data_IF_351554963125
#
_entry.id   IF_351554963125
#
_cell.length_a   1.000
_cell.length_b   1.000
_cell.length_c   1.000
_cell.angle_alpha   90.00
_cell.angle_beta   90.00
_cell.angle_gamma   90.00
#
_symmetry.space_group_name_H-M   'P 1'
#
loop_
_entity.id
_entity.type
_entity.pdbx_description
1 polymer ?
#
# COMPACT_ATOMS: atom_id res chain seq x y z
N UNK A 1 4.42 22.68 20.63
CA UNK A 1 4.12 23.28 19.69
C UNK A 1 2.66 23.63 19.04
N UNK A 2 1.67 24.67 20.22
CA UNK A 2 0.24 24.60 19.67
C UNK A 2 0.06 25.60 18.80
N UNK A 3 -0.70 24.69 17.64
CA UNK A 3 -1.68 25.35 16.30
C UNK A 3 -2.75 25.39 17.11
N UNK A 4 -3.34 26.53 17.84
CA UNK A 4 -4.57 26.69 18.11
C UNK A 4 -5.19 27.82 16.46
N UNK A 5 -5.49 26.91 16.07
CA UNK A 5 -6.58 26.98 14.64
C UNK A 5 -7.55 26.13 14.32
N UNK A 6 -8.89 26.01 15.50
CA UNK A 6 -9.69 25.04 14.70
C UNK A 6 -10.73 25.67 13.59
N UNK A 7 -10.25 26.03 12.49
CA UNK A 7 -11.16 26.60 12.03
C UNK A 7 -11.00 25.14 10.47
N UNK A 8 -10.67 24.05 10.89
CA UNK A 8 -11.11 22.97 9.90
C UNK A 8 -10.30 23.38 8.58
N UNK A 9 -8.98 24.46 8.55
CA UNK A 9 -9.06 24.67 7.27
C UNK A 9 -8.00 23.51 6.75
N UNK A 10 -7.75 23.44 5.24
CA UNK A 10 -6.95 22.38 4.43
C UNK A 10 -5.93 22.75 4.99
N UNK A 11 -5.16 23.11 5.50
CA UNK A 11 -3.37 23.58 6.21
C UNK A 11 -3.59 22.54 7.46
N UNK A 12 -4.35 23.34 8.21
CA UNK A 12 -4.51 22.58 9.49
C UNK A 12 -4.31 20.91 9.59
N UNK A 13 -5.63 20.51 8.53
CA UNK A 13 -5.49 19.36 8.44
C UNK A 13 -4.69 18.53 7.21
N UNK A 14 -3.88 18.92 7.07
CA UNK A 14 -2.10 18.25 6.21
C UNK A 14 -1.17 18.44 7.55
N UNK A 15 -0.94 19.38 8.39
CA UNK A 15 -0.40 19.56 9.63
C UNK A 15 -0.57 18.74 10.49
N UNK A 16 -1.90 18.07 10.53
CA UNK A 16 -2.34 16.90 11.30
C UNK A 16 -1.62 15.44 10.60
N UNK A 17 -2.10 15.45 9.26
CA UNK A 17 -1.36 14.41 8.30
C UNK A 17 0.19 13.65 9.06
N UNK A 18 0.90 15.37 8.27
CA UNK A 18 2.23 15.55 8.80
C UNK A 18 2.78 14.71 9.96
N UNK A 19 1.75 15.58 10.81
CA UNK A 19 1.75 15.14 12.84
C UNK A 19 1.70 13.68 12.76
N UNK A 20 0.80 12.86 12.14
CA UNK A 20 0.50 11.53 12.12
C UNK A 20 1.92 10.60 11.39
N UNK A 21 2.09 11.11 10.69
CA UNK A 21 3.56 10.84 9.87
C UNK A 21 4.63 10.73 10.80
N UNK A 22 5.14 11.74 11.12
CA UNK A 22 6.18 12.12 11.69
C UNK A 22 6.24 11.07 13.50
N UNK A 23 5.22 11.25 13.86
CA UNK A 23 5.21 10.64 15.09
C UNK A 23 4.68 9.12 14.92
N UNK A 24 4.87 8.52 13.60
CA UNK A 24 5.12 7.52 13.58
C UNK A 24 6.44 6.84 13.42
N UNK A 25 7.21 7.62 12.92
CA UNK A 25 8.82 7.35 13.00
C UNK A 25 9.27 7.79 14.50
N UNK A 26 8.95 8.81 15.40
CA UNK A 26 9.16 8.54 16.80
C UNK A 26 8.22 7.19 17.52
N UNK A 27 7.41 6.79 17.37
CA UNK A 27 6.88 5.24 17.88
C UNK A 27 7.97 4.52 17.16
N UNK A 28 7.98 4.09 15.87
CA UNK A 28 8.91 3.16 14.96
C UNK A 28 10.18 3.54 16.11
N UNK A 29 11.21 4.35 15.74
CA UNK A 29 11.87 4.54 16.43
C UNK A 29 12.45 3.84 17.90
N UNK A 30 11.29 4.51 18.46
CA UNK A 30 11.52 3.94 20.17
C UNK A 30 11.09 2.16 20.40
N UNK A 31 10.52 1.99 19.21
CA UNK A 31 9.56 0.17 19.41
C UNK A 31 11.33 -0.31 18.79
N UNK A 32 11.43 -0.21 17.57
CA UNK A 32 12.52 -0.98 17.15
C UNK A 32 13.68 -0.54 17.68
N UNK A 33 14.21 0.66 17.42
CA UNK A 33 15.76 0.55 17.97
C UNK A 33 15.75 0.88 19.50
N UNK A 34 15.23 1.41 20.32
CA UNK A 34 15.24 1.48 22.01
C UNK A 34 14.94 0.49 22.60
N UNK A 35 13.77 -0.66 22.02
CA UNK A 35 13.19 -1.52 22.90
C UNK A 35 13.97 -3.27 22.30
N UNK A 36 13.78 -3.20 21.03
CA UNK A 36 13.95 -4.48 20.24
C UNK A 36 15.39 -4.54 19.59
N UNK A 37 15.73 -3.53 19.14
CA UNK A 37 17.41 -4.00 18.55
C UNK A 37 18.41 -3.65 20.10
N UNK A 38 19.23 -5.06 19.80
CA UNK A 38 20.25 -4.95 20.92
C UNK A 38 21.87 -4.59 19.97
N UNK A 39 21.83 -3.87 18.62
CA UNK A 39 22.78 -3.73 18.37
C UNK A 39 23.26 -2.37 17.68
N UNK A 40 23.69 -1.88 17.87
CA UNK A 40 24.48 -0.34 17.68
C UNK A 40 24.46 0.09 16.30
N UNK A 41 23.19 1.10 15.77
CA UNK A 41 23.33 1.43 14.50
C UNK A 41 22.29 0.13 13.21
N UNK A 42 21.63 -0.62 13.86
CA UNK A 42 20.91 -1.03 13.49
C UNK A 42 19.41 -1.04 13.13
N UNK A 43 18.88 0.03 12.30
CA UNK A 43 18.06 0.26 11.48
C UNK A 43 16.86 -1.14 10.56
N UNK A 44 15.92 -0.45 10.79
CA UNK A 44 14.84 -0.88 10.32
C UNK A 44 14.63 -0.30 8.89
N UNK A 45 15.20 -0.96 7.45
CA UNK A 45 14.97 -0.95 6.00
C UNK A 45 14.09 0.66 5.92
N UNK A 46 14.52 1.65 5.19
CA UNK A 46 14.08 2.79 5.35
C UNK A 46 12.38 2.74 4.30
N UNK A 47 12.14 2.13 3.55
CA UNK A 47 11.10 1.55 2.65
C UNK A 47 10.10 1.61 4.07
N UNK A 48 10.01 0.11 4.36
CA UNK A 48 9.07 -0.22 5.58
C UNK A 48 9.21 1.02 7.02
N UNK A 49 9.90 1.53 7.38
CA UNK A 49 9.82 2.96 8.29
C UNK A 49 8.69 3.70 7.10
N UNK A 50 9.28 4.34 6.12
CA UNK A 50 8.21 5.14 5.42
C UNK A 50 7.00 4.34 5.27
N UNK A 51 6.78 3.32 4.65
CA UNK A 51 5.83 2.35 4.60
C UNK A 51 4.70 3.00 5.47
N UNK A 52 5.35 2.41 6.77
CA UNK A 52 3.93 2.48 7.85
C UNK A 52 3.48 4.03 8.48
N UNK A 53 4.31 4.14 8.21
CA UNK A 53 4.68 6.25 7.95
C UNK A 53 3.50 7.09 6.85
N UNK A 54 3.48 6.68 5.62
CA UNK A 54 2.32 7.08 4.84
C UNK A 54 1.33 5.81 5.00
N UNK A 55 0.73 4.86 5.45
CA UNK A 55 -0.05 4.34 5.90
C UNK A 55 -0.99 4.79 6.83
N UNK A 56 -0.20 5.32 7.75
CA UNK A 56 -0.55 5.81 9.26
C UNK A 56 -1.44 6.88 8.54
N UNK A 57 -0.86 7.98 7.67
CA UNK A 57 -1.81 8.99 6.94
C UNK A 57 -3.45 8.55 6.47
N UNK A 58 -3.26 7.12 5.57
CA UNK A 58 -4.20 6.66 5.42
C UNK A 58 -5.55 6.16 6.53
N UNK A 59 -4.46 5.77 7.12
CA UNK A 59 -5.52 4.78 8.58
C UNK A 59 -6.10 6.01 9.61
N UNK A 60 -5.58 7.24 9.42
CA UNK A 60 -6.09 8.23 10.13
C UNK A 60 -6.99 9.48 9.30
N UNK A 61 -6.97 9.44 8.18
CA UNK A 61 -7.60 10.32 7.26
C UNK A 61 -8.56 10.72 7.69
N UNK A 62 -9.74 9.73 8.15
CA UNK A 62 -11.06 9.94 8.36
C UNK A 62 -11.47 10.59 9.73
N UNK A 63 -10.39 9.83 11.04
CA UNK A 63 -10.47 10.63 12.53
C UNK A 63 -9.80 11.86 12.39
N UNK A 64 -9.56 12.75 11.60
CA UNK A 64 -9.04 13.81 11.16
C UNK A 64 -9.29 14.89 10.00
N UNK A 65 -10.43 14.08 9.74
CA UNK A 65 -11.12 14.73 8.56
C UNK A 65 -10.21 15.26 7.22
N UNK A 66 -9.71 14.16 6.64
CA UNK A 66 -8.43 14.53 5.67
C UNK A 66 -8.42 13.67 4.92
N UNK A 67 -8.25 13.82 3.21
CA UNK A 67 -8.72 13.23 2.14
C UNK A 67 -7.53 12.13 2.31
N UNK A 68 -6.85 12.02 2.63
CA UNK A 68 -5.34 10.96 2.84
C UNK A 68 -4.86 10.56 1.96
N UNK A 69 -3.97 9.68 1.89
CA UNK A 69 -3.17 9.01 0.67
C UNK A 69 -4.71 8.67 -0.50
N UNK A 70 -5.63 8.71 -0.29
CA UNK A 70 -6.44 8.37 -1.35
C UNK A 70 -6.63 9.66 -2.20
N UNK A 71 -6.68 10.48 -1.95
CA UNK A 71 -7.40 12.04 -2.51
C UNK A 71 -8.50 12.06 -2.37
N UNK A 72 -9.40 11.18 -1.77
CA UNK A 72 -10.93 11.19 -1.85
C UNK A 72 -11.41 11.88 -0.69
N UNK A 73 -12.75 12.23 -0.67
CA UNK A 73 -13.49 13.05 0.37
C UNK A 73 -13.51 11.97 2.01
N UNK A 74 -12.98 12.18 3.03
CA UNK A 74 -12.90 11.50 4.32
C UNK A 74 -14.08 11.10 4.62
N UNK A 75 -15.39 11.27 4.13
CA UNK A 75 -16.73 10.99 4.50
C UNK A 75 -17.44 9.64 3.60
N UNK A 76 -16.37 9.69 2.42
CA UNK A 76 -16.64 8.92 0.87
C UNK A 76 -15.87 7.83 1.04
N UNK A 77 -16.77 6.49 1.42
CA UNK A 77 -15.96 5.21 1.82
C UNK A 77 -15.65 4.53 0.61
N UNK A 78 -16.06 5.06 -0.85
CA UNK A 78 -15.68 4.19 -1.95
C UNK A 78 -15.06 4.56 -2.77
N UNK A 79 -14.25 4.16 -3.90
CA UNK A 79 -13.31 4.31 -4.83
C UNK A 79 -13.15 6.05 -5.08
N UNK A 80 -13.97 6.24 -4.62
CA UNK A 80 -13.87 8.04 -5.36
C UNK A 80 -14.36 8.29 -7.27
N UNK A 81 -14.79 9.06 -7.56
CA UNK A 81 -14.60 9.21 -9.09
C UNK A 81 -13.92 9.06 -10.13
N UNK A 82 -13.56 8.54 -11.20
CA UNK A 82 -12.63 8.60 -12.01
C UNK A 82 -12.09 9.86 -12.79
N UNK A 83 -10.84 9.86 -12.78
CA UNK A 83 -10.14 11.21 -13.32
C UNK A 83 -9.39 11.70 -11.85
N UNK A 84 -9.29 11.42 -10.84
CA UNK A 84 -8.79 11.56 -9.52
C UNK A 84 -7.40 11.70 -9.82
N UNK A 85 -6.92 12.87 -10.21
CA UNK A 85 -5.34 13.51 -9.86
C UNK A 85 -4.95 14.01 -8.39
N UNK A 86 -5.49 13.71 -7.04
CA UNK A 86 -4.71 14.06 -6.05
C UNK A 86 -4.23 12.71 -5.16
N UNK A 87 -3.88 13.04 -3.67
CA UNK A 87 -3.48 11.68 -3.19
C UNK A 87 -1.89 11.38 -4.02
N UNK A 88 -1.86 10.23 -3.19
CA UNK A 88 -0.27 9.44 -3.77
C UNK A 88 -0.59 8.49 -4.95
N UNK A 89 -1.81 7.83 -5.48
CA UNK A 89 -1.91 6.62 -6.36
C UNK A 89 -1.66 7.65 -7.57
N UNK A 90 -2.10 8.54 -8.40
CA UNK A 90 -1.31 9.10 -9.31
C UNK A 90 -0.14 8.78 -9.68
N UNK A 91 0.70 9.40 -8.81
CA UNK A 91 2.29 9.31 -8.93
C UNK A 91 2.47 7.81 -8.76
N UNK A 92 1.86 6.82 -8.27
CA UNK A 92 2.29 5.25 -8.41
C UNK A 92 2.16 4.46 -9.15
N UNK A 93 0.43 5.64 -10.13
CA UNK A 93 0.36 4.47 -11.21
C UNK A 93 1.10 5.00 -12.41
N UNK A 94 2.02 6.34 -12.30
CA UNK A 94 2.86 6.54 -13.15
C UNK A 94 4.24 5.70 -12.94
N UNK A 95 4.53 4.93 -11.99
CA UNK A 95 5.80 4.55 -11.46
C UNK A 95 5.67 3.68 -10.97
N UNK A 96 4.61 2.70 -11.38
CA UNK A 96 4.06 1.13 -10.83
C UNK A 96 4.91 0.34 -11.39
N UNK A 97 6.26 0.10 -12.09
CA UNK A 97 7.42 -0.75 -12.35
C UNK A 97 8.31 -0.50 -10.94
N UNK A 98 8.59 0.77 -10.12
CA UNK A 98 9.55 0.44 -9.14
C UNK A 98 9.64 -0.69 -8.52
N UNK A 99 11.01 -0.63 -7.99
CA UNK A 99 11.62 -1.88 -6.94
C UNK A 99 10.71 -1.04 -6.04
N UNK A 100 10.03 -2.00 -4.74
CA UNK A 100 9.43 -1.73 -3.57
C UNK A 100 10.70 -1.28 -2.20
N UNK A 101 11.72 -1.73 -2.83
CA UNK A 101 12.49 -1.98 -1.47
C UNK A 101 13.47 -0.78 -1.82
N UNK A 102 13.79 -0.99 -3.49
CA UNK A 102 14.61 0.26 -3.58
C UNK A 102 14.09 1.23 -2.95
N UNK A 103 15.36 2.53 -2.34
CA UNK A 103 14.60 3.78 -1.70
C UNK A 103 15.83 4.75 -2.57
N UNK A 104 15.10 5.81 -3.03
CA UNK A 104 15.87 7.10 -3.72
C UNK A 104 15.37 8.26 -3.02
N UNK A 105 14.50 8.54 -2.30
CA UNK A 105 14.05 9.30 -1.27
C UNK A 105 12.92 10.60 -2.45
N UNK A 106 12.39 9.82 -3.32
CA UNK A 106 11.64 10.58 -4.42
C UNK A 106 10.16 10.47 -3.78
N UNK A 107 9.28 11.17 -4.40
CA UNK A 107 8.55 11.28 -3.58
C UNK A 107 7.60 10.21 -4.67
N UNK A 108 7.86 9.11 -5.52
CA UNK A 108 7.77 8.19 -6.27
C UNK A 108 7.99 7.18 -5.43
N UNK A 109 8.96 7.26 -4.58
CA UNK A 109 9.15 5.94 -2.98
C UNK A 109 8.12 6.32 -2.36
N UNK A 110 7.70 7.04 -1.68
CA UNK A 110 6.78 8.00 -1.05
C UNK A 110 4.95 6.76 -1.35
N UNK A 111 4.69 6.84 -2.59
CA UNK A 111 4.10 6.42 -3.41
C UNK A 111 3.73 4.76 -3.33
N UNK A 112 4.66 4.03 -3.95
CA UNK A 112 4.48 2.72 -3.91
C UNK A 112 4.96 2.02 -2.61
N UNK A 113 5.31 2.89 -1.46
CA UNK A 113 5.36 1.94 -0.38
C UNK A 113 3.94 2.33 0.44
N UNK A 114 3.35 3.58 0.02
CA UNK A 114 1.99 3.59 0.33
C UNK A 114 0.61 2.64 -0.22
N UNK A 115 1.26 3.16 -1.56
CA UNK A 115 0.26 1.35 -2.18
C UNK A 115 0.33 -0.07 -1.31
N UNK A 116 1.68 -0.08 -1.54
CA UNK A 116 1.90 -1.39 -0.96
C UNK A 116 1.17 -1.69 0.62
N UNK A 117 1.53 -0.36 1.36
CA UNK A 117 0.79 -0.47 3.09
C UNK A 117 -0.42 -0.48 2.49
N UNK A 118 -1.19 0.03 1.71
CA UNK A 118 -2.72 0.31 1.91
C UNK A 118 -3.10 -0.98 1.43
N UNK A 119 -2.55 -1.84 0.74
CA UNK A 119 -2.69 -3.21 0.39
C UNK A 119 -2.93 -3.79 1.66
N UNK A 120 -1.54 -4.14 2.53
CA UNK A 120 -1.48 -4.67 3.99
C UNK A 120 -2.70 -4.36 4.87
N UNK A 121 -2.68 -3.34 5.05
CA UNK A 121 -3.93 -3.00 5.67
C UNK A 121 -5.28 -3.59 5.40
N UNK A 122 -5.54 -3.43 4.49
CA UNK A 122 -6.71 -3.94 3.66
C UNK A 122 -7.12 -5.75 3.64
N UNK A 123 -5.95 -6.36 3.55
CA UNK A 123 -5.87 -7.50 3.39
C UNK A 123 -4.98 -8.78 4.62
N UNK A 124 -4.24 -7.93 5.58
CA UNK A 124 -3.97 -8.45 6.53
C UNK A 124 -4.06 -8.31 8.07
N UNK A 125 -5.14 -7.60 8.19
CA UNK A 125 -5.95 -7.56 9.49
C UNK A 125 -5.48 -5.61 9.75
N UNK A 126 -5.44 -4.91 8.53
CA UNK A 126 -5.30 -3.58 9.41
C UNK A 126 -4.59 -2.82 10.10
N UNK A 127 -5.20 -2.00 10.96
CA UNK A 127 -4.07 -1.33 11.78
C UNK A 127 -3.32 -2.02 12.71
N UNK A 128 -3.46 -3.95 12.96
CA UNK A 128 -2.53 -4.58 13.70
C UNK A 128 -1.55 -5.00 12.92
N UNK A 129 -1.68 -5.07 11.60
CA UNK A 129 -0.67 -5.25 10.63
C UNK A 129 0.70 -4.39 11.29
N UNK A 130 0.25 -3.40 10.88
CA UNK A 130 1.58 -1.79 10.77
C UNK A 130 2.06 -2.48 12.58
N UNK A 131 1.40 -2.27 13.38
CA UNK A 131 1.58 -2.37 14.77
C UNK A 131 2.47 -3.77 15.10
N UNK A 132 2.52 -5.30 14.52
CA UNK A 132 2.88 -5.60 14.49
C UNK A 132 4.13 -5.97 13.45
N UNK A 133 4.73 -5.25 12.70
CA UNK A 133 5.50 -5.11 11.43
C UNK A 133 6.41 -3.84 12.49
N UNK A 134 6.14 -2.74 13.37
CA UNK A 134 7.34 -2.08 14.35
C UNK A 134 7.30 -3.31 15.56
N UNK A 135 6.66 -4.17 16.40
CA UNK A 135 7.12 -4.75 17.07
C UNK A 135 7.27 -6.19 16.90
N UNK A 136 8.41 -6.44 16.35
CA UNK A 136 9.04 -7.78 16.00
C UNK A 136 10.57 -6.82 15.65
N UNK A 137 11.53 -8.14 15.70
CA UNK A 137 12.97 -7.60 15.73
C UNK A 137 13.87 -7.45 14.49
N UNK A 138 12.56 -7.55 13.33
CA UNK A 138 13.59 -7.67 12.15
C UNK A 138 13.39 -6.56 11.50
N UNK A 139 14.25 -6.07 10.68
CA UNK A 139 14.71 -5.17 10.01
C UNK A 139 14.44 -4.85 8.46
N UNK A 140 14.36 -6.18 7.57
CA UNK A 140 14.31 -6.10 6.64
C UNK A 140 12.75 -6.74 5.83
N UNK A 141 12.78 -7.23 5.01
CA UNK A 141 11.18 -7.52 4.26
C UNK A 141 10.68 -8.86 5.62
N UNK A 142 11.39 -9.87 6.21
CA UNK A 142 10.96 -10.40 7.34
C UNK A 142 9.92 -9.82 8.18
N UNK A 143 10.36 -8.60 8.49
CA UNK A 143 9.55 -7.73 9.47
C UNK A 143 7.91 -7.62 8.79
N UNK A 144 7.64 -7.63 7.48
CA UNK A 144 6.64 -7.41 7.43
C UNK A 144 6.06 -9.04 6.61
N UNK A 145 6.75 -9.91 6.61
CA UNK A 145 6.33 -11.23 6.80
C UNK A 145 5.80 -11.77 8.02
N UNK A 146 6.79 -12.09 8.91
CA UNK A 146 6.56 -11.83 10.38
C UNK A 146 5.14 -11.46 10.64
N UNK A 147 4.75 -10.17 10.40
CA UNK A 147 3.50 -9.77 10.94
C UNK A 147 2.21 -10.08 10.20
N UNK A 148 2.52 -10.30 8.76
CA UNK A 148 1.31 -10.84 7.87
C UNK A 148 1.44 -12.18 8.46
N UNK A 149 2.43 -13.19 8.59
CA UNK A 149 1.88 -14.40 9.65
C UNK A 149 1.27 -14.35 10.64
N UNK A 150 0.87 -13.37 11.04
CA UNK A 150 -0.09 -13.07 12.70
C UNK A 150 -2.09 -12.98 11.98
N UNK A 151 -1.75 -12.70 10.53
CA UNK A 151 -3.12 -12.19 9.65
C UNK A 151 -3.86 -14.30 9.43
N UNK A 152 -5.30 -14.30 9.27
CA UNK A 152 -5.89 -15.32 9.34
C UNK A 152 -5.66 -15.85 7.99
N UNK A 153 -5.23 -15.16 6.89
CA UNK A 153 -5.01 -15.47 5.60
C UNK A 153 -3.39 -15.07 4.82
N UNK A 154 -2.47 -14.75 6.40
CA UNK A 154 -1.20 -14.57 5.62
C UNK A 154 -0.48 -15.53 6.38
N UNK A 155 -0.97 -16.52 6.88
CA UNK A 155 -0.12 -17.67 7.43
C UNK A 155 0.98 -18.74 6.45
N UNK A 156 2.05 -18.78 5.96
CA UNK A 156 3.10 -19.06 5.32
C UNK A 156 3.52 -18.20 3.74
N UNK A 157 2.95 -17.45 4.22
CA UNK A 157 3.28 -16.35 2.63
C UNK A 157 4.77 -15.80 3.37
N UNK A 158 5.54 -15.82 1.48
CA UNK A 158 6.84 -15.66 1.63
C UNK A 158 6.97 -13.87 1.04
N UNK A 159 7.81 -13.43 1.03
CA UNK A 159 7.49 -11.78 0.70
C UNK A 159 7.03 -11.80 -1.13
N UNK A 160 7.44 -12.68 -1.57
CA UNK A 160 7.33 -13.13 -3.21
C UNK A 160 5.84 -13.07 -3.22
N UNK A 161 5.16 -13.86 -2.22
CA UNK A 161 3.48 -14.19 -2.60
C UNK A 161 3.46 -12.96 -2.14
N UNK A 162 3.27 -11.67 -1.31
CA UNK A 162 2.92 -10.39 -1.12
C UNK A 162 2.97 -9.41 -2.04
N UNK A 163 4.01 -9.60 -2.95
CA UNK A 163 4.86 -9.00 -4.26
C UNK A 163 3.49 -9.39 -5.25
N UNK A 164 3.29 -10.19 -5.40
CA UNK A 164 2.54 -11.10 -6.21
C UNK A 164 0.80 -11.07 -5.95
N UNK A 165 0.74 -10.93 -4.69
CA UNK A 165 -0.89 -10.14 -4.59
C UNK A 165 -1.13 -9.40 -4.80
N UNK A 166 0.15 -8.55 -4.34
CA UNK A 166 -0.32 -6.65 -4.50
C UNK A 166 -0.63 -6.59 -5.75
N UNK A 167 0.60 -7.07 -6.83
CA UNK A 167 0.13 -6.59 -8.30
C UNK A 167 -0.98 -7.17 -8.76
N UNK A 168 -1.79 -8.68 -8.17
CA UNK A 168 -2.98 -9.07 -8.23
C UNK A 168 -4.16 -7.62 -8.29
N UNK A 169 -4.02 -7.69 -6.94
CA UNK A 169 -4.73 -6.54 -6.30
C UNK A 169 -4.74 -4.87 -7.08
N UNK A 170 -3.84 -4.64 -7.15
CA UNK A 170 -3.71 -3.13 -8.42
C UNK A 170 -4.25 -3.41 -9.84
N UNK A 171 -4.35 -4.70 -10.02
CA UNK A 171 -4.83 -5.10 -11.44
C UNK A 171 -6.56 -5.92 -11.62
N UNK A 172 -7.11 -5.79 -10.18
CA UNK A 172 -8.36 -6.24 -10.07
C UNK A 172 -9.33 -5.10 -8.98
N UNK A 173 -8.30 -3.70 -9.11
CA UNK A 173 -8.79 -2.67 -8.07
C UNK A 173 -10.41 -2.28 -8.22
N UNK A 174 -10.42 -2.36 -9.76
CA UNK A 174 -11.97 -2.06 -10.66
C UNK A 174 -12.91 -3.05 -9.98
N UNK A 175 -12.82 -4.12 -9.52
CA UNK A 175 -13.69 -4.88 -9.03
C UNK A 175 -13.59 -4.95 -7.00
N UNK A 176 -15.38 -4.72 -7.02
CA UNK A 176 -15.89 -4.54 -5.38
C UNK A 176 -16.19 -5.99 -4.87
N UNK A 177 -15.94 -7.19 -6.41
CA UNK A 177 -16.90 -8.23 -5.22
C UNK A 177 -15.54 -9.54 -5.72
N UNK A 178 -14.30 -9.41 -5.21
CA UNK A 178 -13.49 -10.73 -5.58
C UNK A 178 -13.66 -11.28 -4.43
N UNK A 179 -13.73 -12.70 -4.77
CA UNK A 179 -13.74 -13.67 -3.70
C UNK A 179 -12.35 -14.47 -3.26
N UNK A 180 -11.58 -14.81 -1.99
CA UNK A 180 -10.46 -15.85 -2.34
C UNK A 180 -9.45 -14.78 -3.23
N UNK A 181 -9.27 -13.66 -3.33
CA UNK A 181 -8.49 -12.68 -4.21
C UNK A 181 -7.49 -11.40 -3.48
N UNK A 182 -6.85 -11.14 -3.36
CA UNK A 182 -6.38 -10.28 -2.22
C UNK A 182 -7.22 -8.68 -3.11
N UNK A 183 -8.00 -7.89 -2.11
CA UNK A 183 -8.71 -6.33 -3.09
C UNK A 183 -7.50 -5.18 -2.10
N UNK A 184 -8.15 -4.38 -2.78
CA UNK A 184 -8.43 -2.41 -2.57
C UNK A 184 -9.80 -1.96 -2.91
N UNK A 185 -10.80 -2.62 -3.22
CA UNK A 185 -12.09 -1.86 -3.48
C UNK A 185 -13.49 -3.14 -2.88
N UNK A 186 -14.21 -2.18 -2.35
CA UNK A 186 -15.26 -3.53 -1.42
C UNK A 186 -16.47 -2.46 -1.76
N UNK A 187 -16.15 -1.34 -2.34
CA UNK A 187 -17.82 -0.19 -3.18
C UNK A 187 -17.24 0.92 -1.51
N UNK A 188 -17.22 0.45 -0.68
CA UNK A 188 -17.48 1.33 0.58
C UNK A 188 -16.06 1.44 1.50
N UNK A 189 -16.56 2.10 2.72
CA UNK A 189 -15.33 1.98 3.69
C UNK A 189 -15.30 0.32 4.33
N UNK A 190 -14.44 -0.79 4.65
CA UNK A 190 -14.32 -1.75 4.90
C UNK A 190 -13.69 -1.21 6.48
N UNK A 191 -14.47 -1.34 7.69
CA UNK A 191 -14.12 -1.33 8.90
C UNK A 191 -13.47 -2.15 9.68
N UNK A 192 -12.32 -1.77 10.25
CA UNK A 192 -10.89 -2.68 11.32
C UNK A 192 -11.07 -1.82 12.76
N UNK A 193 -11.31 -2.96 13.46
CA UNK A 193 -11.19 -2.44 14.96
C UNK A 193 -10.10 -3.02 15.53
N UNK A 194 -9.33 -2.40 16.30
CA UNK A 194 -7.65 -2.69 16.91
C UNK A 194 -7.79 -2.26 18.32
N UNK A 195 -8.03 -2.89 19.14
CA UNK A 195 -8.32 -2.79 20.49
C UNK A 195 -9.65 -2.30 20.94
N UNK A 196 -9.69 -0.87 21.16
CA UNK A 196 -10.78 0.14 21.16
C UNK A 196 -11.22 1.38 20.07
N UNK A 197 -10.32 1.42 19.17
CA UNK A 197 -10.09 1.91 17.79
C UNK A 197 -11.40 1.67 16.46
N UNK A 198 -12.00 1.85 15.86
CA UNK A 198 -12.28 1.84 14.60
C UNK A 198 -11.59 2.69 13.76
N UNK A 199 -11.02 2.20 12.81
CA UNK A 199 -10.50 2.69 11.72
C UNK A 199 -11.28 1.95 10.09
N UNK A 200 -11.53 3.30 9.18
CA UNK A 200 -12.28 3.42 8.18
C UNK A 200 -11.91 3.23 7.05
N UNK A 201 -11.15 2.04 6.61
CA UNK A 201 -10.47 1.84 5.27
C UNK A 201 -11.31 1.99 3.93
N UNK A 202 -10.87 2.97 3.49
CA UNK A 202 -12.13 3.39 1.96
C UNK A 202 -11.57 2.94 0.83
N UNK A 203 -12.02 2.34 0.03
CA UNK A 203 -12.24 1.56 -1.14
C UNK A 203 -10.95 2.36 -1.70
N UNK A 204 -10.04 1.38 -2.56
CA UNK A 204 -9.42 2.26 -4.02
C UNK A 204 -9.37 1.22 -5.16
N UNK A 205 -9.65 2.15 -5.86
CA UNK A 205 -9.20 2.11 -7.49
C UNK A 205 -8.55 2.24 -8.05
N UNK A 206 -7.43 1.94 -8.47
CA UNK A 206 -6.28 2.77 -9.01
C UNK A 206 -6.65 3.00 -10.46
N UNK A 207 -7.80 2.51 -11.37
CA UNK A 207 -7.92 2.75 -12.38
C UNK A 207 -9.01 4.17 -12.62
N UNK A 208 -9.39 4.76 -10.96
CA UNK A 208 -10.09 5.85 -11.29
C UNK A 208 -9.22 7.11 -11.19
N UNK A 209 -7.71 6.82 -11.06
CA UNK A 209 -6.47 7.83 -10.77
C UNK A 209 -6.64 8.16 -12.28
N UNK A 210 -5.76 9.48 -12.54
CA UNK A 210 -5.31 9.91 -13.50
C UNK A 210 -3.54 10.23 -13.52
N UNK A 211 -2.61 9.99 -14.20
CA UNK A 211 -2.60 8.56 -14.70
C UNK A 211 -3.55 7.34 -14.55
N UNK A 212 -3.76 6.94 -14.71
CA UNK A 212 -4.17 4.69 -14.68
C UNK A 212 -2.84 4.28 -14.58
N UNK A 213 -2.90 2.84 -14.22
CA UNK A 213 -1.91 2.35 -14.09
C UNK A 213 -0.77 1.97 -15.37
N UNK A 214 0.77 2.09 -15.55
CA UNK A 214 0.98 2.04 -16.92
C UNK A 214 1.11 0.49 -17.07
N UNK A 215 0.39 -0.30 -18.19
CA UNK A 215 -0.01 -1.29 -18.61
C UNK A 215 0.99 -1.39 -19.91
N UNK A 216 2.39 -2.53 -20.22
CA UNK A 216 3.34 -2.07 -21.04
C UNK A 216 2.67 -3.32 -22.19
N UNK A 217 2.48 -3.03 -23.50
CA UNK A 217 2.61 -3.74 -24.81
C UNK A 217 3.77 -4.92 -25.09
N UNK A 218 4.99 -4.33 -24.82
CA UNK A 218 6.30 -4.88 -24.54
C UNK A 218 6.59 -5.66 -23.85
N UNK A 219 7.53 -6.36 -24.08
CA UNK A 219 8.49 -6.76 -22.46
C UNK A 219 9.30 -5.84 -22.80
N UNK A 220 9.86 -5.78 -21.01
CA UNK A 220 10.42 -4.93 -20.29
C UNK A 220 10.96 -5.71 -19.47
N UNK A 221 12.63 -5.00 -18.73
CA UNK A 221 13.33 -5.06 -17.65
C UNK A 221 12.15 -5.01 -16.13
N UNK A 222 12.38 -6.16 -15.32
CA UNK A 222 12.08 -5.93 -14.16
C UNK A 222 12.49 -5.53 -13.07
N UNK A 223 12.70 -4.81 -12.36
CA UNK A 223 13.46 -4.59 -10.83
C UNK A 223 12.97 -5.34 -10.35
N UNK A 224 14.29 -5.56 -9.29
CA UNK A 224 13.99 -6.60 -8.26
C UNK A 224 13.02 -6.42 -7.43
N UNK A 225 12.29 -6.91 -6.61
CA UNK A 225 10.78 -6.88 -5.66
C UNK A 225 10.07 -5.96 -6.39
N UNK A 226 10.13 -5.22 -7.72
CA UNK A 226 8.97 -4.62 -8.39
C UNK A 226 7.98 -5.43 -8.99
N UNK A 227 7.06 -5.00 -9.88
CA UNK A 227 5.58 -5.34 -10.59
C UNK A 227 5.92 -4.98 -11.88
N UNK A 228 5.75 -5.38 -12.98
CA UNK A 228 5.08 -5.25 -14.48
C UNK A 228 4.09 -5.93 -15.00
N UNK A 229 3.14 -4.50 -15.21
CA UNK A 229 1.98 -5.22 -15.58
C UNK A 229 2.26 -5.45 -17.31
N UNK A 230 1.92 -6.57 -17.57
CA UNK A 230 1.72 -6.61 -19.23
C UNK A 230 0.56 -6.79 -20.12
N UNK A 231 -0.16 -6.38 -20.78
CA UNK A 231 -1.34 -6.15 -21.29
C UNK A 231 -1.09 -6.93 -22.49
N UNK A 232 -2.10 -7.93 -22.34
CA UNK A 232 -2.04 -9.52 -23.83
C UNK A 232 -3.21 -8.98 -24.79
N UNK A 233 -4.14 -8.12 -24.61
CA UNK A 233 -5.17 -7.98 -25.48
C UNK A 233 -6.50 -7.54 -24.65
N UNK A 234 -7.00 -6.89 -25.44
CA UNK A 234 -8.54 -6.72 -24.81
C UNK A 234 -9.61 -7.43 -25.55
N UNK A 235 -10.67 -7.49 -25.16
CA UNK A 235 -11.72 -8.43 -25.61
C UNK A 235 -11.71 -9.48 -26.51
N UNK A 236 -10.37 -10.28 -25.81
CA UNK A 236 -9.93 -11.63 -26.48
C UNK A 236 -10.70 -12.87 -26.42
N UNK A 237 -11.26 -13.51 -27.87
CA UNK A 237 -12.34 -14.47 -27.66
C UNK A 237 -11.71 -15.62 -27.93
N UNK A 238 -12.24 -16.99 -27.87
CA UNK A 238 -11.47 -17.95 -28.20
C UNK A 238 -10.34 -18.50 -27.61
N UNK A 239 -9.29 -19.46 -27.82
CA UNK A 239 -8.11 -20.27 -27.50
C UNK A 239 -7.06 -18.54 -27.57
N UNK A 240 -6.62 -18.21 -26.66
CA UNK A 240 -5.67 -17.77 -26.64
C UNK A 240 -4.71 -18.53 -26.01
N UNK A 241 -3.26 -18.05 -27.53
CA UNK A 241 -2.18 -18.87 -26.25
C UNK A 241 -1.03 -17.95 -26.30
N UNK A 242 -0.13 -17.68 -25.10
CA UNK A 242 0.33 -16.91 -24.24
C UNK A 242 1.95 -17.86 -24.10
N UNK A 243 3.01 -17.27 -24.78
CA UNK A 243 4.39 -18.01 -24.45
C UNK A 243 5.45 -16.99 -23.92
N UNK A 244 5.73 -17.21 -22.64
CA UNK A 244 6.69 -16.38 -21.59
C UNK A 244 7.43 -17.31 -21.51
N UNK A 245 8.95 -16.19 -21.94
CA UNK A 245 10.53 -16.51 -21.37
C UNK A 245 10.36 -15.51 -20.38
N UNK A 246 11.10 -16.40 -19.32
CA UNK A 246 11.41 -15.53 -17.58
C UNK A 246 12.55 -16.19 -17.61
N UNK A 247 13.63 -15.31 -16.91
CA UNK A 247 14.77 -15.16 -16.53
C UNK A 247 15.24 -16.18 -15.19
N UNK A 248 14.08 -16.81 -14.59
CA UNK A 248 14.03 -17.62 -13.51
C UNK A 248 14.04 -16.95 -12.29
N UNK A 249 14.27 -15.94 -12.35
CA UNK A 249 13.99 -15.11 -10.91
C UNK A 249 12.45 -14.14 -10.67
N UNK A 250 11.96 -14.45 -12.07
CA UNK A 250 10.53 -13.50 -11.99
C UNK A 250 9.76 -14.47 -12.25
N UNK A 251 8.46 -14.55 -11.67
CA UNK A 251 7.09 -14.99 -11.51
C UNK A 251 6.18 -14.07 -12.16
N UNK A 252 5.43 -15.04 -12.98
CA UNK A 252 3.59 -14.34 -13.71
C UNK A 252 2.90 -14.94 -13.80
N UNK A 253 1.68 -14.11 -13.48
CA UNK A 253 0.63 -14.60 -13.46
C UNK A 253 -0.17 -14.30 -14.34
N UNK A 254 -1.07 -14.63 -14.56
CA UNK A 254 -2.17 -14.62 -15.72
C UNK A 254 -3.34 -14.03 -15.38
N UNK A 255 -4.14 -12.75 -15.55
CA UNK A 255 -5.48 -12.71 -15.14
C UNK A 255 -6.41 -12.54 -16.19
N UNK A 256 -7.47 -12.61 -16.33
CA UNK A 256 -8.19 -12.73 -16.92
C UNK A 256 -9.61 -11.82 -16.69
N UNK A 257 -9.86 -11.12 -16.94
CA UNK A 257 -10.59 -9.94 -16.61
C UNK A 257 -11.64 -8.99 -17.92
#
# INVERSE_FOLDING_TARGET
MFANTDDNGFWQKEMYSTLAHEFQHMIHFYQKTILLLDEEGANTDTWINEMISETTEDLVATKINHAGSRGVSPTDGSAGSAGNTNGRYPLFNENNTLSLTSWRGQTSDYSKVNAFGAFLTRNYGGAKVLHDIVHNKYIDEQAVVDAVHKAPNGANKTFDDLLKEWAIAVLLSDNENLVNLPMYNTGDFTPDTYHNTTYQLGSVNFFNYSPQPLLHTTAGTIEAQGNYYYKVGDNLTGTVNISLNLNGQTEATLIAK
#
